data_IF_770035986997
#
_entry.id   IF_770035986997
#
_cell.length_a   1.000
_cell.length_b   1.000
_cell.length_c   1.000
_cell.angle_alpha   90.00
_cell.angle_beta   90.00
_cell.angle_gamma   90.00
#
_symmetry.space_group_name_H-M   'P 1'
#
loop_
_entity.id
_entity.type
_entity.pdbx_description
1 polymer ?
#
# COMPACT_ATOMS: atom_id res chain seq x y z
N UNK A 1 -28.49 -18.23 6.94
CA UNK A 1 -27.43 -17.46 8.40
C UNK A 1 -27.62 -15.95 7.64
N UNK A 2 -28.09 -14.88 8.33
CA UNK A 2 -27.86 -13.46 8.01
C UNK A 2 -26.34 -12.85 7.98
N UNK A 3 -25.86 -12.29 7.23
CA UNK A 3 -24.41 -12.13 6.90
C UNK A 3 -24.43 -11.09 8.40
N UNK A 4 -23.31 -11.41 8.93
CA UNK A 4 -22.74 -10.72 9.94
C UNK A 4 -22.84 -8.90 10.50
N UNK A 5 -23.72 -8.77 10.83
CA UNK A 5 -24.16 -7.00 11.10
C UNK A 5 -23.45 -6.91 12.09
N UNK A 6 -22.48 -6.15 12.08
CA UNK A 6 -21.69 -5.74 13.43
C UNK A 6 -22.91 -4.88 14.62
N UNK A 7 -23.27 -5.36 15.32
CA UNK A 7 -24.02 -4.56 15.99
C UNK A 7 -23.93 -2.89 16.52
N UNK A 8 -24.55 -2.24 15.72
CA UNK A 8 -24.40 -0.97 15.80
C UNK A 8 -24.25 -0.52 17.42
N UNK A 9 -22.76 0.37 17.85
CA UNK A 9 -22.49 0.47 18.77
C UNK A 9 -23.05 2.43 18.64
N UNK A 10 -23.79 2.78 19.48
CA UNK A 10 -24.77 4.35 19.16
C UNK A 10 -23.01 4.73 18.78
N UNK A 11 -23.22 6.32 18.32
CA UNK A 11 -22.29 6.95 18.19
C UNK A 11 -22.16 6.99 19.91
N UNK A 12 -20.27 7.75 19.70
CA UNK A 12 -20.28 8.84 21.08
C UNK A 12 -20.19 10.09 20.87
N UNK A 13 -21.26 10.63 22.04
CA UNK A 13 -21.82 11.96 21.91
C UNK A 13 -20.30 13.42 21.28
N UNK A 14 -19.57 12.75 22.31
CA UNK A 14 -18.16 14.08 22.10
C UNK A 14 -16.86 12.99 21.87
N UNK A 15 -15.65 13.68 21.89
CA UNK A 15 -14.53 13.34 22.13
C UNK A 15 -13.48 13.97 22.89
N UNK A 16 -12.79 13.42 23.53
CA UNK A 16 -12.16 14.42 24.21
C UNK A 16 -11.20 16.00 23.76
N UNK A 17 -10.77 16.67 24.44
CA UNK A 17 -10.10 18.03 23.79
C UNK A 17 -8.48 17.36 23.22
N UNK A 18 -8.29 16.93 23.88
CA UNK A 18 -6.43 16.14 23.43
C UNK A 18 -6.71 14.82 22.11
N UNK A 19 -7.58 14.43 22.26
CA UNK A 19 -8.16 13.37 21.20
C UNK A 19 -8.34 14.16 19.41
N UNK A 20 -8.88 15.65 19.68
CA UNK A 20 -9.43 16.66 19.04
C UNK A 20 -8.20 16.89 18.38
N UNK A 21 -7.59 17.78 19.19
CA UNK A 21 -6.08 18.48 18.81
C UNK A 21 -5.39 17.53 18.42
N UNK A 22 -5.23 16.17 18.91
CA UNK A 22 -3.75 15.00 18.18
C UNK A 22 -4.76 14.99 16.94
N UNK A 23 -6.01 14.44 16.72
CA UNK A 23 -6.31 14.00 15.39
C UNK A 23 -6.92 14.55 14.20
N UNK A 24 -7.33 15.89 14.98
CA UNK A 24 -7.70 16.73 13.52
C UNK A 24 -6.87 18.04 12.76
N UNK A 25 -5.39 17.72 13.44
CA UNK A 25 -4.87 18.95 12.62
C UNK A 25 -4.31 18.77 11.30
N UNK A 26 -4.86 19.74 9.94
CA UNK A 26 -4.57 19.27 8.46
C UNK A 26 -2.93 19.35 8.24
N UNK A 27 -2.50 18.20 8.39
CA UNK A 27 -0.69 18.03 8.49
C UNK A 27 -0.91 16.99 7.15
N UNK A 28 -0.08 17.86 6.44
CA UNK A 28 0.54 16.75 5.32
C UNK A 28 1.38 15.28 5.63
N UNK A 29 2.19 15.30 6.62
CA UNK A 29 2.93 14.14 7.20
C UNK A 29 2.53 13.87 8.49
N UNK A 30 1.31 13.07 9.32
CA UNK A 30 0.60 12.37 10.06
C UNK A 30 1.56 11.47 10.64
N UNK A 31 2.34 10.95 11.03
CA UNK A 31 3.02 10.13 11.52
C UNK A 31 2.39 9.50 12.94
N UNK A 32 2.17 8.56 13.29
CA UNK A 32 1.41 7.46 14.66
C UNK A 32 -0.17 7.92 14.90
N UNK A 33 -0.74 8.53 13.89
CA UNK A 33 -1.96 8.59 14.19
C UNK A 33 -2.63 7.34 13.21
N UNK A 34 -3.02 6.54 14.25
CA UNK A 34 -3.59 5.08 13.54
C UNK A 34 -5.02 5.29 13.59
N UNK A 35 -5.65 6.10 14.11
CA UNK A 35 -7.42 6.06 14.72
C UNK A 35 -7.47 7.18 13.27
N UNK A 36 -8.87 6.88 12.70
CA UNK A 36 -9.98 8.12 12.36
C UNK A 36 -11.04 8.32 12.58
N UNK A 37 -11.52 9.58 13.10
CA UNK A 37 -12.63 10.31 13.67
C UNK A 37 -13.55 10.71 12.66
N UNK A 38 -14.70 10.26 12.73
CA UNK A 38 -15.93 10.82 11.51
C UNK A 38 -16.65 11.31 13.00
N UNK A 39 -17.10 12.55 12.76
CA UNK A 39 -17.71 13.84 13.40
C UNK A 39 -19.03 13.58 12.25
N UNK A 40 -20.71 13.45 12.76
CA UNK A 40 -21.41 13.87 11.53
C UNK A 40 -23.12 14.62 12.16
N UNK A 41 -23.48 14.99 11.34
CA UNK A 41 -24.70 16.26 11.79
C UNK A 41 -25.55 15.27 10.63
N UNK A 42 -27.12 14.65 11.43
CA UNK A 42 -27.98 14.29 10.54
C UNK A 42 -28.96 15.71 10.63
N UNK A 43 -29.57 16.45 9.53
CA UNK A 43 -30.34 17.24 9.46
C UNK A 43 -31.91 16.54 9.13
N UNK A 44 -32.85 16.90 9.01
CA UNK A 44 -34.37 16.32 8.40
C UNK A 44 -35.10 17.61 8.19
N UNK A 45 -35.87 17.65 7.12
CA UNK A 45 -36.59 18.86 6.71
C UNK A 45 -37.89 18.78 8.17
N UNK A 46 -38.26 17.99 8.35
CA UNK A 46 -39.52 18.12 9.02
C UNK A 46 -40.32 17.84 10.17
N UNK A 47 -39.36 18.80 11.08
CA UNK A 47 -39.68 19.18 12.54
C UNK A 47 -39.68 20.64 12.81
N UNK A 48 -40.68 21.38 13.12
CA UNK A 48 -40.63 23.28 13.20
C UNK A 48 -39.74 23.15 14.29
N UNK A 49 -38.28 22.63 15.08
CA UNK A 49 -37.77 22.91 16.64
C UNK A 49 -36.38 22.57 15.75
N UNK A 50 -35.99 24.04 16.32
CA UNK A 50 -34.79 25.09 16.07
C UNK A 50 -33.16 24.21 16.89
N UNK A 51 -33.63 22.69 16.80
CA UNK A 51 -32.56 21.89 17.95
C UNK A 51 -32.18 20.43 18.01
N UNK A 52 -33.07 19.27 17.00
CA UNK A 52 -33.42 18.06 16.35
C UNK A 52 -32.24 17.80 15.76
N UNK A 53 -31.07 17.99 15.47
CA UNK A 53 -29.81 17.36 14.35
C UNK A 53 -29.56 16.61 15.28
N UNK A 54 -29.36 15.18 14.89
CA UNK A 54 -28.95 13.98 15.38
C UNK A 54 -27.57 14.08 15.13
N UNK A 55 -26.26 14.26 16.45
CA UNK A 55 -24.62 14.37 15.97
C UNK A 55 -24.19 13.13 16.53
N UNK A 56 -23.07 13.08 16.41
CA UNK A 56 -22.51 11.85 17.42
C UNK A 56 -20.84 11.78 16.07
N UNK A 57 -19.85 11.08 17.26
CA UNK A 57 -18.97 10.46 17.05
C UNK A 57 -18.35 9.17 16.80
N UNK A 58 -17.99 8.75 15.17
CA UNK A 58 -17.74 7.81 15.79
C UNK A 58 -16.28 7.41 15.06
N UNK A 59 -15.45 6.37 15.75
CA UNK A 59 -13.84 6.09 15.29
C UNK A 59 -13.98 4.71 14.61
N UNK A 60 -12.83 4.79 13.79
CA UNK A 60 -12.58 3.11 13.45
C UNK A 60 -11.87 2.20 14.76
N UNK A 61 -13.10 1.39 14.30
CA UNK A 61 -13.00 0.02 15.36
C UNK A 61 -11.84 -1.36 14.69
N UNK A 62 -10.62 -1.06 15.75
CA UNK A 62 -9.72 -2.69 15.57
C UNK A 62 -10.26 -3.36 16.28
N UNK A 63 -11.52 -4.35 15.69
CA UNK A 63 -11.84 -5.46 16.11
C UNK A 63 -10.63 -6.55 15.93
N UNK A 64 -10.77 -8.02 17.15
CA UNK A 64 -9.89 -8.90 16.71
C UNK A 64 -10.27 -9.57 15.80
N UNK A 65 -12.10 -9.57 14.77
CA UNK A 65 -12.55 -10.35 14.16
C UNK A 65 -12.67 -9.67 12.39
N UNK A 66 -12.71 -8.04 12.46
CA UNK A 66 -12.58 -7.44 11.39
C UNK A 66 -12.68 -5.85 11.98
N UNK A 67 -11.55 -5.14 11.15
CA UNK A 67 -11.26 -3.81 10.97
C UNK A 67 -12.60 -3.11 10.46
N UNK A 68 -13.45 -2.70 10.80
CA UNK A 68 -14.62 -1.29 10.69
C UNK A 68 -14.03 0.34 10.54
N UNK A 69 -13.94 0.35 9.35
CA UNK A 69 -14.01 2.03 9.20
C UNK A 69 -15.10 2.56 10.05
N UNK A 70 -14.57 4.45 10.23
CA UNK A 70 -15.81 4.74 10.71
C UNK A 70 -17.11 4.99 10.28
N UNK A 71 -16.61 5.59 8.90
CA UNK A 71 -18.08 5.56 7.47
C UNK A 71 -18.31 4.10 7.37
N UNK A 72 -18.05 2.83 7.69
CA UNK A 72 -18.63 1.77 7.49
C UNK A 72 -19.72 1.84 8.59
N UNK A 73 -18.93 2.14 9.98
CA UNK A 73 -19.77 2.16 11.47
C UNK A 73 -20.86 3.10 10.99
N UNK A 74 -20.79 4.47 10.75
CA UNK A 74 -22.02 5.37 10.47
C UNK A 74 -23.27 4.58 9.41
N UNK A 75 -22.47 4.32 8.27
CA UNK A 75 -23.80 3.80 6.99
C UNK A 75 -24.45 2.85 7.90
N UNK A 76 -24.05 1.69 8.71
CA UNK A 76 -24.51 0.64 9.39
C UNK A 76 -25.82 1.44 10.84
N UNK A 77 -25.22 2.25 11.32
CA UNK A 77 -26.08 3.23 12.01
C UNK A 77 -27.23 3.88 11.51
N UNK A 78 -26.67 4.62 10.46
CA UNK A 78 -27.45 5.44 10.06
C UNK A 78 -29.28 4.47 9.30
N UNK A 79 -28.83 3.17 8.81
CA UNK A 79 -29.63 2.52 8.37
C UNK A 79 -30.57 2.41 9.06
N UNK A 80 -29.59 1.49 10.60
CA UNK A 80 -30.49 1.29 11.57
C UNK A 80 -31.39 2.64 11.91
N UNK A 81 -31.41 3.69 12.06
CA UNK A 81 -31.71 4.51 12.47
C UNK A 81 -33.33 5.25 11.91
N UNK A 82 -32.77 5.31 10.67
CA UNK A 82 -33.37 6.13 9.28
C UNK A 82 -33.86 5.17 8.32
N UNK A 83 -34.93 4.22 8.82
CA UNK A 83 -35.48 3.14 7.68
C UNK A 83 -36.02 3.81 6.34
N UNK A 84 -36.60 4.60 6.55
CA UNK A 84 -37.53 5.31 5.32
C UNK A 84 -36.47 5.99 4.38
N UNK A 85 -36.66 5.53 3.29
CA UNK A 85 -34.95 6.06 1.91
C UNK A 85 -35.68 7.38 1.34
N UNK A 86 -37.66 7.49 1.27
CA UNK A 86 -37.68 8.73 0.50
C UNK A 86 -37.73 10.04 1.62
N UNK A 87 -37.01 10.10 2.60
CA UNK A 87 -37.26 11.11 2.99
C UNK A 87 -35.74 11.91 2.83
N UNK A 88 -36.22 13.67 2.65
CA UNK A 88 -34.97 14.11 2.84
C UNK A 88 -33.96 14.51 3.52
N UNK A 89 -32.43 13.91 3.86
CA UNK A 89 -31.78 13.92 4.99
C UNK A 89 -30.46 14.88 4.13
N UNK A 90 -30.41 15.50 5.08
CA UNK A 90 -28.94 16.49 5.00
C UNK A 90 -27.86 15.95 5.99
N UNK A 91 -26.96 15.08 5.34
CA UNK A 91 -25.93 14.67 5.89
C UNK A 91 -24.18 15.41 6.16
N UNK A 92 -23.58 15.62 6.70
CA UNK A 92 -22.44 16.33 7.03
C UNK A 92 -21.33 15.43 8.34
N UNK A 93 -19.72 15.44 7.48
CA UNK A 93 -19.32 14.13 7.86
C UNK A 93 -17.68 15.00 8.24
N UNK A 94 -17.57 15.76 9.43
CA UNK A 94 -15.42 15.81 9.69
C UNK A 94 -15.03 14.93 10.28
N UNK A 95 -14.33 14.83 8.72
CA UNK A 95 -13.25 13.08 9.44
C UNK A 95 -11.59 14.05 9.06
N UNK A 96 -11.32 13.30 10.47
CA UNK A 96 -10.01 13.00 10.71
C UNK A 96 -8.73 12.59 9.12
N UNK A 97 -9.46 12.01 8.78
CA UNK A 97 -8.68 11.50 7.13
C UNK A 97 -9.74 10.94 6.08
N UNK A 98 -9.23 11.41 5.02
CA UNK A 98 -10.52 11.11 3.86
C UNK A 98 -10.97 10.34 3.84
N UNK A 99 -11.95 9.03 3.29
CA UNK A 99 -12.55 8.05 2.77
C UNK A 99 -11.12 7.27 2.17
N UNK A 100 -11.14 6.09 2.76
CA UNK A 100 -10.22 4.98 1.35
C UNK A 100 -11.21 4.48 0.29
N UNK A 101 -10.32 4.19 -0.55
CA UNK A 101 -11.18 3.63 -2.10
C UNK A 101 -12.51 2.20 -1.35
N UNK A 102 -12.45 1.68 -1.10
CA UNK A 102 -13.77 0.73 -0.71
C UNK A 102 -14.84 1.73 0.23
N UNK A 103 -14.42 2.65 1.63
CA UNK A 103 -15.68 3.17 2.21
C UNK A 103 -16.45 4.10 0.86
N UNK A 104 -15.15 4.79 -0.23
CA UNK A 104 -16.23 5.71 -1.40
C UNK A 104 -17.03 4.89 -2.04
N UNK A 105 -16.63 3.66 -2.42
CA UNK A 105 -17.72 2.50 -2.81
C UNK A 105 -19.10 2.50 -2.24
N UNK A 106 -18.53 2.18 -1.21
CA UNK A 106 -19.73 2.12 0.12
C UNK A 106 -20.57 2.96 0.05
N UNK A 107 -20.20 4.23 0.62
CA UNK A 107 -20.86 5.54 0.69
C UNK A 107 -21.29 5.48 -0.84
N UNK A 108 -21.25 5.49 -2.20
CA UNK A 108 -21.70 6.17 -3.22
C UNK A 108 -22.74 4.97 -3.20
N UNK A 109 -22.80 3.68 -3.19
CA UNK A 109 -23.64 2.52 -3.04
C UNK A 109 -24.73 3.15 -1.88
N UNK A 110 -24.47 3.46 -0.60
CA UNK A 110 -25.61 3.97 0.08
C UNK A 110 -26.39 5.53 -0.88
N UNK A 111 -25.57 6.30 -1.29
CA UNK A 111 -26.21 7.32 -1.81
C UNK A 111 -27.36 6.81 -2.87
N UNK A 112 -26.98 6.22 -3.80
CA UNK A 112 -27.98 5.16 -4.15
C UNK A 112 -29.27 4.67 -3.53
N UNK A 113 -28.99 4.32 -2.90
CA UNK A 113 -29.98 3.33 -1.66
C UNK A 113 -30.95 4.55 -1.29
N UNK A 114 -30.73 5.83 -0.72
CA UNK A 114 -30.96 6.76 -0.36
C UNK A 114 -31.23 8.39 -1.45
N UNK A 115 -31.86 7.69 -2.01
CA UNK A 115 -32.09 9.15 -3.28
C UNK A 115 -31.94 10.19 -3.24
N UNK A 116 -32.92 11.14 -1.70
CA UNK A 116 -33.30 12.21 -1.35
C UNK A 116 -32.27 12.58 -0.23
N UNK A 117 -30.98 12.07 0.04
CA UNK A 117 -29.66 12.18 0.72
C UNK A 117 -28.99 13.15 0.16
N UNK A 118 -28.75 14.13 0.96
CA UNK A 118 -27.33 14.91 -0.11
C UNK A 118 -26.17 14.64 1.42
N UNK A 119 -24.98 14.43 1.02
CA UNK A 119 -23.78 14.01 1.96
C UNK A 119 -22.81 15.33 1.17
N UNK A 120 -22.13 16.04 2.57
CA UNK A 120 -21.37 16.70 2.49
C UNK A 120 -19.70 16.02 3.36
N UNK A 121 -18.89 16.12 2.69
CA UNK A 121 -17.67 15.22 3.24
C UNK A 121 -16.76 16.77 3.27
N UNK A 122 -16.05 17.35 4.93
CA UNK A 122 -15.02 18.02 4.94
C UNK A 122 -13.80 16.87 6.11
N UNK A 123 -13.10 17.00 4.93
CA UNK A 123 -11.60 16.30 5.27
C UNK A 123 -10.77 17.01 5.43
N UNK A 124 -9.97 16.76 6.70
CA UNK A 124 -8.71 17.32 7.49
C UNK A 124 -7.25 16.99 6.69
N UNK A 125 -7.08 15.79 6.15
CA UNK A 125 -6.56 15.32 5.79
C UNK A 125 -6.63 14.37 4.47
N UNK A 126 -5.87 14.19 3.81
CA UNK A 126 -6.19 13.50 2.56
C UNK A 126 -5.47 11.89 2.51
N UNK A 127 -5.91 11.06 2.62
CA UNK A 127 -5.27 9.87 3.20
C UNK A 127 -4.47 9.09 1.82
N UNK A 128 -3.14 8.93 1.84
CA UNK A 128 -2.89 8.73 0.48
C UNK A 128 -3.49 9.24 -0.58
N UNK A 129 -3.04 10.30 -0.78
CA UNK A 129 -3.69 11.70 -1.92
C UNK A 129 -2.89 11.10 -3.34
N UNK A 130 -1.40 10.84 -2.74
CA UNK A 130 -0.43 10.45 -4.13
C UNK A 130 -0.61 8.67 -4.78
N UNK A 131 -1.83 8.16 -4.22
CA UNK A 131 -1.91 6.98 -4.62
C UNK A 131 -3.02 7.14 -5.65
N UNK A 132 -3.19 6.58 -6.78
CA UNK A 132 -3.94 6.85 -7.91
C UNK A 132 -5.70 6.06 -7.62
N UNK A 133 -5.80 5.30 -6.78
CA UNK A 133 -6.78 4.45 -6.37
C UNK A 133 -7.52 5.14 -5.63
N UNK A 134 -7.20 6.05 -4.74
CA UNK A 134 -7.36 6.93 -3.55
C UNK A 134 -8.16 8.01 -4.15
N UNK A 135 -7.27 8.71 -5.49
CA UNK A 135 -7.43 9.69 -6.16
C UNK A 135 -9.05 9.44 -6.47
N UNK A 136 -9.14 8.40 -7.17
CA UNK A 136 -10.29 7.76 -7.83
C UNK A 136 -11.11 7.24 -7.18
N UNK A 137 -11.13 7.32 -5.91
CA UNK A 137 -12.22 6.99 -4.51
C UNK A 137 -12.90 8.37 -4.35
N UNK A 138 -11.86 8.82 -4.12
CA UNK A 138 -12.46 10.50 -4.16
C UNK A 138 -13.40 11.08 -5.40
N UNK A 139 -12.56 10.92 -6.58
CA UNK A 139 -13.66 11.41 -7.88
C UNK A 139 -14.87 10.53 -7.97
N UNK A 140 -14.91 9.39 -7.34
CA UNK A 140 -16.23 8.34 -7.84
C UNK A 140 -17.19 9.52 -6.57
N UNK A 141 -16.71 9.71 -5.41
CA UNK A 141 -17.92 10.14 -4.69
C UNK A 141 -18.13 11.45 -5.08
N UNK A 142 -17.03 12.55 -5.36
CA UNK A 142 -17.50 14.01 -6.29
C UNK A 142 -18.92 13.48 -7.46
N UNK A 143 -18.12 12.39 -8.18
CA UNK A 143 -19.00 12.63 -9.43
C UNK A 143 -20.37 12.19 -9.09
N UNK A 144 -20.66 11.05 -8.08
CA UNK A 144 -21.56 10.61 -7.09
C UNK A 144 -22.90 11.75 -6.65
N UNK A 145 -22.18 13.42 -6.54
CA UNK A 145 -22.96 14.61 -6.42
C UNK A 145 -22.39 14.94 -4.87
N UNK A 146 -21.50 14.18 -4.04
CA UNK A 146 -21.16 14.44 -2.73
C UNK A 146 -20.14 15.78 -2.86
N UNK A 147 -20.53 16.29 -1.76
CA UNK A 147 -19.66 17.91 -1.64
C UNK A 147 -18.49 17.72 -0.80
N UNK A 148 -17.36 17.73 -1.56
CA UNK A 148 -15.85 17.12 -0.89
C UNK A 148 -15.09 18.26 -0.63
N UNK A 149 -14.74 18.86 0.19
CA UNK A 149 -13.88 19.97 0.92
C UNK A 149 -12.80 19.61 1.98
N UNK A 150 -11.76 20.37 2.02
CA UNK A 150 -10.51 20.37 3.66
C UNK A 150 -11.66 20.99 4.13
N UNK A 151 -11.10 20.72 5.62
CA UNK A 151 -12.01 21.58 6.75
C UNK A 151 -11.09 22.67 6.84
N UNK A 152 -11.77 23.81 6.85
CA UNK A 152 -11.69 24.76 6.86
C UNK A 152 -11.24 25.50 9.03
N UNK A 153 -10.87 26.92 8.98
CA UNK A 153 -11.13 26.96 10.25
C UNK A 153 -12.32 26.88 11.42
N UNK A 154 -13.57 27.63 10.12
CA UNK A 154 -14.71 27.60 10.68
C UNK A 154 -15.18 26.26 11.20
N UNK A 155 -15.01 25.10 10.41
CA UNK A 155 -14.86 23.27 10.44
C UNK A 155 -14.25 23.35 11.59
N UNK A 156 -13.17 23.71 11.58
CA UNK A 156 -12.45 22.90 13.10
C UNK A 156 -13.22 23.71 14.35
N UNK A 157 -13.65 25.02 14.24
CA UNK A 157 -14.39 25.81 15.57
C UNK A 157 -15.73 24.66 15.52
N UNK A 158 -16.71 24.89 14.61
CA UNK A 158 -18.14 23.63 14.04
C UNK A 158 -17.33 22.33 15.17
N UNK A 159 -16.99 21.89 14.52
CA UNK A 159 -16.48 21.01 15.35
C UNK A 159 -16.28 20.61 16.87
N UNK A 160 -15.22 21.93 17.25
CA UNK A 160 -14.81 22.23 18.83
C UNK A 160 -16.18 22.50 19.72
N UNK A 161 -16.97 23.11 19.24
CA UNK A 161 -17.88 23.60 20.02
C UNK A 161 -18.93 22.52 19.94
N UNK A 162 -19.05 21.60 18.80
CA UNK A 162 -20.21 20.43 18.53
C UNK A 162 -20.14 19.28 19.36
N UNK A 163 -18.73 18.73 18.77
CA UNK A 163 -18.16 17.38 19.01
C UNK A 163 -17.11 16.97 19.94
N UNK A 164 -16.80 18.54 20.74
CA UNK A 164 -15.77 18.03 21.76
C UNK A 164 -16.19 18.41 23.13
N UNK A 165 -15.92 17.65 24.00
CA UNK A 165 -15.95 17.56 25.81
C UNK A 165 -15.01 18.90 26.16
N UNK A 166 -14.95 19.63 25.02
CA UNK A 166 -14.16 21.16 25.63
C UNK A 166 -14.07 21.73 27.11
N UNK A 167 -14.98 21.68 28.30
CA UNK A 167 -14.45 21.63 29.41
C UNK A 167 -15.15 23.25 29.61
N UNK A 168 -15.27 23.69 28.82
CA UNK A 168 -15.20 25.26 28.90
C UNK A 168 -13.70 25.97 28.78
N UNK A 169 -13.02 25.37 28.21
CA UNK A 169 -12.09 26.08 26.39
C UNK A 169 -12.22 26.36 25.63
N UNK A 170 -11.61 27.35 25.34
CA UNK A 170 -12.07 28.15 24.21
C UNK A 170 -11.12 27.55 23.14
N UNK A 171 -11.48 27.39 21.71
CA UNK A 171 -10.77 26.88 20.80
C UNK A 171 -9.45 27.39 20.13
N UNK A 172 -8.79 26.69 20.26
CA UNK A 172 -7.72 27.29 19.55
C UNK A 172 -7.03 26.85 18.09
N UNK A 173 -7.26 27.94 16.91
CA UNK A 173 -6.62 27.52 15.54
C UNK A 173 -5.18 27.56 15.51
N UNK A 174 -4.07 27.71 16.94
CA UNK A 174 -3.31 27.20 16.44
C UNK A 174 -2.73 25.82 16.01
N UNK A 175 -2.04 25.80 14.72
CA UNK A 175 -1.53 24.46 14.35
C UNK A 175 -2.28 23.40 13.58
N UNK A 176 -3.69 24.37 13.90
CA UNK A 176 -4.89 23.16 12.92
C UNK A 176 -4.94 23.31 11.47
N UNK A 177 -4.90 24.66 11.04
CA UNK A 177 -4.27 24.94 9.26
C UNK A 177 -2.78 24.96 8.62
N UNK A 178 -2.01 24.17 9.45
CA UNK A 178 -0.85 24.25 8.49
C UNK A 178 -0.50 23.83 7.58
N UNK A 179 -1.05 23.17 7.18
CA UNK A 179 -1.41 22.65 5.61
C UNK A 179 -1.94 22.52 5.07
N UNK A 180 -3.35 23.27 4.89
CA UNK A 180 -4.44 23.78 4.62
C UNK A 180 -4.46 24.08 2.87
N UNK A 181 -3.84 25.08 2.64
CA UNK A 181 -3.85 25.81 1.25
C UNK A 181 -3.59 24.57 0.71
N UNK A 182 -2.80 23.94 0.79
CA UNK A 182 -2.23 22.54 0.38
C UNK A 182 -2.82 21.57 -0.25
N UNK A 183 -3.24 21.16 0.80
CA UNK A 183 -4.23 20.01 1.07
C UNK A 183 -5.82 20.23 0.30
N UNK A 184 -6.45 21.53 -0.09
CA UNK A 184 -7.10 22.25 -0.51
C UNK A 184 -6.54 22.13 -2.03
N UNK A 185 -5.80 22.90 -2.37
CA UNK A 185 -5.29 22.52 -3.80
C UNK A 185 -5.20 21.07 -4.44
N UNK A 186 -4.45 20.63 -3.60
CA UNK A 186 -4.14 18.66 -4.01
C UNK A 186 -5.45 18.44 -4.35
N UNK A 187 -6.45 18.42 -3.31
CA UNK A 187 -8.13 18.03 -3.41
C UNK A 187 -8.32 18.19 -4.79
N UNK A 188 -8.61 19.50 -5.08
CA UNK A 188 -9.12 20.27 -6.03
C UNK A 188 -8.48 20.20 -7.45
N UNK A 189 -6.81 19.54 -7.45
CA UNK A 189 -6.21 19.03 -8.41
C UNK A 189 -6.53 17.36 -8.85
N UNK A 190 -7.33 17.23 -7.60
CA UNK A 190 -7.93 15.33 -7.76
C UNK A 190 -9.15 15.35 -8.30
N UNK A 191 -9.79 16.15 -8.09
CA UNK A 191 -11.24 16.14 -8.60
C UNK A 191 -11.67 16.89 -9.75
N UNK A 192 -10.35 17.75 -10.16
CA UNK A 192 -10.23 18.37 -11.63
C UNK A 192 -9.02 18.18 -12.23
N UNK A 193 -8.72 17.11 -13.27
CA UNK A 193 -8.10 16.57 -13.87
C UNK A 193 -7.53 17.31 -15.06
N UNK A 194 -7.71 18.54 -15.27
CA UNK A 194 -7.90 19.20 -16.43
C UNK A 194 -6.69 20.12 -17.16
N UNK A 195 -5.84 20.42 -15.28
CA UNK A 195 -4.42 21.02 -16.10
C UNK A 195 -3.09 20.32 -15.32
N UNK A 196 -2.21 19.65 -16.16
CA UNK A 196 -1.62 18.58 -15.89
C UNK A 196 -0.20 19.92 -16.02
N UNK A 197 -0.31 20.53 -14.43
CA UNK A 197 1.39 21.10 -14.01
C UNK A 197 2.32 19.59 -13.55
N UNK A 198 3.09 18.96 -14.49
CA UNK A 198 4.27 18.86 -14.60
C UNK A 198 4.79 19.68 -12.91
N UNK A 199 4.44 18.73 -11.96
CA UNK A 199 5.13 19.14 -11.16
C UNK A 199 6.02 18.02 -9.68
N UNK A 200 7.44 18.30 -10.06
CA UNK A 200 8.67 17.60 -8.94
C UNK A 200 7.21 17.84 -7.35
N UNK A 201 6.79 16.34 -6.52
CA UNK A 201 6.37 16.38 -5.23
C UNK A 201 7.88 17.03 -4.37
N UNK A 202 7.34 17.96 -3.38
CA UNK A 202 8.27 18.30 -2.23
C UNK A 202 8.32 17.04 -1.39
N UNK A 203 9.59 16.19 -1.73
CA UNK A 203 9.96 15.01 -0.92
C UNK A 203 10.24 15.62 0.70
N UNK A 204 10.14 15.72 1.84
CA UNK A 204 10.74 16.34 2.96
C UNK A 204 12.14 16.10 3.14
N UNK A 205 12.65 17.30 3.73
CA UNK A 205 13.82 17.79 3.34
C UNK A 205 14.74 16.82 4.07
N UNK A 206 15.94 16.15 3.72
CA UNK A 206 16.91 15.35 3.81
C UNK A 206 17.61 16.19 5.59
N UNK A 207 17.25 14.74 6.22
CA UNK A 207 18.56 15.10 7.35
C UNK A 207 19.79 15.10 6.79
N UNK A 208 20.36 16.16 6.74
CA UNK A 208 22.01 16.27 6.18
C UNK A 208 22.16 17.05 5.19
N UNK A 209 22.10 17.64 4.71
CA UNK A 209 21.71 19.34 3.96
C UNK A 209 23.28 19.42 4.06
N UNK A 210 24.37 19.26 4.34
CA UNK A 210 25.72 19.86 3.88
C UNK A 210 25.86 21.18 2.68
N UNK A 211 25.27 22.09 2.15
CA UNK A 211 25.91 22.47 1.03
C UNK A 211 27.47 22.76 1.13
N UNK A 212 28.02 22.94 0.18
CA UNK A 212 29.19 23.15 -0.49
C UNK A 212 28.59 24.33 -1.80
N UNK A 213 28.93 25.16 -1.64
CA UNK A 213 28.78 26.10 -2.62
C UNK A 213 30.43 26.41 -3.56
N UNK A 214 30.28 25.37 -4.60
CA UNK A 214 31.09 25.85 -5.95
C UNK A 214 30.38 25.01 -6.78
N UNK A 215 29.64 25.02 -7.83
CA UNK A 215 29.99 25.44 -8.83
C UNK A 215 28.80 26.03 -9.88
N UNK A 216 28.36 27.21 -10.03
CA UNK A 216 27.20 27.33 -11.41
C UNK A 216 28.99 27.93 -11.95
N UNK A 217 28.79 27.51 -13.27
CA UNK A 217 29.21 28.01 -14.67
C UNK A 217 28.16 27.47 -16.06
N UNK A 218 27.68 28.52 -15.89
CA UNK A 218 26.93 29.00 -17.33
C UNK A 218 27.94 28.78 -18.37
N UNK A 219 27.27 28.33 -19.27
CA UNK A 219 26.43 28.33 -20.71
C UNK A 219 26.20 27.45 -21.74
N UNK A 220 25.21 27.00 -22.51
CA UNK A 220 25.25 27.58 -23.99
C UNK A 220 25.53 26.23 -24.98
N UNK A 221 23.96 25.56 -25.55
CA UNK A 221 24.17 25.18 -26.89
C UNK A 221 24.88 24.38 -27.79
N UNK A 222 24.26 22.95 -27.66
CA UNK A 222 24.08 21.55 -29.44
C UNK A 222 24.54 22.84 -30.66
N UNK A 223 24.90 22.31 -31.49
CA UNK A 223 24.50 21.02 -32.37
C UNK A 223 25.37 20.02 -33.04
N UNK A 224 25.11 19.12 -33.72
CA UNK A 224 25.46 18.54 -35.18
C UNK A 224 25.19 16.71 -34.54
N UNK A 225 24.96 16.12 -35.76
CA UNK A 225 24.80 15.05 -36.72
C UNK A 225 26.21 14.49 -37.02
N UNK A 226 26.47 13.53 -36.83
CA UNK A 226 26.80 11.92 -38.03
C UNK A 226 26.63 10.81 -37.96
N UNK A 227 25.98 10.17 -38.69
CA UNK A 227 26.38 8.40 -38.70
C UNK A 227 27.74 7.79 -39.21
N UNK A 228 28.14 7.29 -38.55
CA UNK A 228 28.61 5.69 -39.92
C UNK A 228 29.01 4.43 -39.39
N UNK A 229 28.05 3.70 -40.26
CA UNK A 229 28.28 1.88 -39.95
C UNK A 229 29.57 1.26 -40.36
N UNK A 230 29.99 0.60 -39.42
CA UNK A 230 30.71 -0.73 -40.16
C UNK A 230 30.67 -1.87 -39.87
N UNK A 231 30.59 -2.68 -40.58
CA UNK A 231 29.77 -4.40 -40.66
C UNK A 231 30.91 -5.00 -40.10
N UNK A 232 30.35 -6.23 -39.64
CA UNK A 232 30.96 -7.93 -39.71
C UNK A 232 32.38 -8.07 -39.59
N UNK A 233 32.64 -9.18 -38.50
CA UNK A 233 33.04 -10.45 -38.97
C UNK A 233 32.40 -11.98 -37.62
N UNK A 234 31.95 -12.94 -38.30
CA UNK A 234 32.03 -14.20 -37.42
C UNK A 234 32.70 -14.57 -36.78
N UNK A 235 33.03 -15.14 -35.98
CA UNK A 235 33.42 -16.60 -35.29
C UNK A 235 32.68 -17.25 -34.71
N UNK A 236 32.50 -18.63 -34.42
CA UNK A 236 31.74 -19.31 -33.91
C UNK A 236 32.85 -19.90 -33.11
N UNK A 237 32.60 -20.12 -31.73
CA UNK A 237 33.14 -20.51 -31.00
C UNK A 237 32.26 -21.04 -29.42
N UNK A 238 31.66 -22.07 -29.65
CA UNK A 238 30.95 -23.20 -28.62
C UNK A 238 31.87 -22.84 -27.57
N UNK A 239 31.51 -21.81 -26.32
CA UNK A 239 31.89 -21.96 -25.45
C UNK A 239 31.32 -21.70 -24.19
N UNK A 240 29.81 -21.84 -23.35
CA UNK A 240 29.25 -21.58 -22.69
C UNK A 240 29.52 -20.50 -22.03
N UNK A 241 29.15 -19.66 -22.24
CA UNK A 241 29.47 -18.25 -21.28
C UNK A 241 28.98 -18.49 -19.49
N UNK A 242 30.67 -18.63 -19.22
CA UNK A 242 30.24 -18.53 -17.28
C UNK A 242 29.38 -17.62 -17.03
N UNK A 243 28.10 -17.52 -16.83
CA UNK A 243 27.27 -16.50 -16.52
C UNK A 243 27.98 -15.22 -15.58
N UNK A 244 28.39 -14.50 -16.70
CA UNK A 244 29.28 -13.17 -15.80
C UNK A 244 27.98 -12.54 -14.87
N UNK A 245 27.48 -13.32 -14.14
CA UNK A 245 26.65 -12.14 -12.67
C UNK A 245 27.94 -11.23 -12.28
N UNK A 246 27.61 -9.95 -11.64
CA UNK A 246 28.18 -8.90 -11.08
C UNK A 246 27.51 -9.67 -9.50
N UNK A 247 28.44 -10.46 -9.01
CA UNK A 247 28.13 -11.09 -7.47
C UNK A 247 27.21 -9.43 -6.29
N UNK A 248 26.77 -9.83 -5.52
CA UNK A 248 26.24 -8.29 -4.51
C UNK A 248 27.45 -8.43 -4.02
N UNK A 249 27.67 -6.78 -3.39
CA UNK A 249 28.51 -6.84 -2.54
C UNK A 249 27.46 -7.24 -1.12
N UNK A 250 28.46 -7.89 -0.03
CA UNK A 250 28.23 -8.44 1.30
C UNK A 250 26.87 -7.34 2.10
N UNK A 251 27.81 -5.71 2.09
CA UNK A 251 26.86 -5.24 2.62
C UNK A 251 25.50 -4.42 2.04
N UNK A 252 25.38 -4.94 0.57
CA UNK A 252 24.07 -4.54 0.18
C UNK A 252 23.36 -5.70 0.51
N UNK A 253 23.51 -6.50 0.00
CA UNK A 253 22.80 -8.26 0.90
C UNK A 253 22.35 -8.02 1.88
N UNK A 254 23.12 -7.88 2.87
CA UNK A 254 22.69 -7.90 4.72
C UNK A 254 21.78 -6.51 4.81
N UNK A 255 21.82 -5.58 3.92
CA UNK A 255 20.99 -4.12 4.07
C UNK A 255 19.75 -4.04 3.32
N UNK A 256 19.50 -4.86 2.04
CA UNK A 256 18.55 -5.00 1.07
C UNK A 256 17.64 -6.47 1.33
N UNK A 257 18.45 -7.80 1.96
CA UNK A 257 17.57 -8.77 2.31
C UNK A 257 17.30 -8.92 3.70
N UNK A 258 17.92 -7.97 4.34
CA UNK A 258 17.26 -8.54 5.61
C UNK A 258 16.08 -8.19 6.50
N UNK A 259 15.71 -9.25 6.86
CA UNK A 259 14.05 -9.73 7.40
C UNK A 259 13.50 -8.41 8.45
N UNK A 260 14.54 -7.52 9.03
CA UNK A 260 13.95 -7.28 10.35
C UNK A 260 12.54 -5.92 9.91
N UNK A 261 11.66 -6.04 10.26
CA UNK A 261 10.81 -5.26 10.16
C UNK A 261 10.90 -3.40 10.56
N UNK A 262 12.24 -3.16 11.16
CA UNK A 262 12.75 -1.80 10.62
C UNK A 262 13.74 -1.98 10.49
N UNK A 263 14.85 -0.82 9.32
CA UNK A 263 16.21 -0.64 8.63
C UNK A 263 16.77 0.09 10.59
N UNK A 264 17.87 -0.94 10.43
CA UNK A 264 18.95 -0.26 11.72
C UNK A 264 19.88 0.72 11.04
N UNK A 265 20.50 1.33 12.72
CA UNK A 265 20.30 2.86 12.07
C UNK A 265 22.23 2.12 11.74
N UNK A 266 22.80 3.11 10.66
CA UNK A 266 22.16 4.51 10.23
C UNK A 266 20.60 3.89 9.23
N UNK A 267 19.86 4.82 9.31
CA UNK A 267 18.82 4.71 8.07
C UNK A 267 19.02 4.66 6.79
N UNK A 268 18.50 3.69 6.37
CA UNK A 268 18.86 3.43 4.87
C UNK A 268 17.70 2.80 3.57
N UNK A 269 17.68 3.87 2.60
CA UNK A 269 16.33 2.91 1.70
C UNK A 269 16.27 1.61 1.02
N UNK A 270 15.44 0.85 1.83
CA UNK A 270 15.53 0.03 0.89
C UNK A 270 15.16 -0.55 -0.54
N UNK A 271 15.70 -1.49 -1.32
CA UNK A 271 15.10 -1.32 -2.64
C UNK A 271 14.62 -2.85 -3.01
N UNK A 272 13.95 -3.06 -4.30
CA UNK A 272 13.56 -4.55 -4.69
C UNK A 272 14.62 -5.56 -5.39
N UNK A 273 15.45 -5.73 -4.66
CA UNK A 273 16.14 -6.67 -5.57
C UNK A 273 15.67 -7.97 -5.69
N UNK A 274 16.15 -8.84 -6.30
CA UNK A 274 15.59 -10.39 -6.96
C UNK A 274 16.47 -10.93 -7.91
N UNK A 275 16.74 -12.21 -7.11
CA UNK A 275 17.68 -12.67 -7.44
C UNK A 275 17.45 -13.98 -8.20
N UNK A 276 17.99 -14.36 -9.27
CA UNK A 276 17.08 -16.17 -9.51
C UNK A 276 17.88 -17.19 -9.93
N UNK A 277 18.04 -18.11 -10.35
CA UNK A 277 18.72 -19.10 -10.33
C UNK A 277 17.82 -19.90 -11.82
N UNK A 278 18.12 -20.56 -12.76
CA UNK A 278 17.42 -21.15 -13.82
C UNK A 278 18.51 -22.85 -13.59
N UNK A 279 17.48 -23.82 -13.59
CA UNK A 279 18.00 -24.92 -13.93
C UNK A 279 17.26 -25.52 -14.55
N UNK A 280 18.11 -26.77 -14.94
CA UNK A 280 17.96 -27.86 -15.41
C UNK A 280 16.93 -28.92 -14.55
N UNK A 281 15.87 -29.72 -14.96
CA UNK A 281 15.21 -30.40 -13.96
C UNK A 281 16.46 -31.82 -13.25
N UNK A 282 17.31 -31.91 -13.47
CA UNK A 282 18.32 -32.52 -13.49
C UNK A 282 19.20 -32.11 -12.04
N UNK A 283 19.44 -30.61 -11.76
CA UNK A 283 19.62 -29.48 -11.04
C UNK A 283 20.88 -28.87 -11.62
N UNK A 284 21.22 -29.36 -12.93
CA UNK A 284 22.55 -28.42 -13.02
C UNK A 284 21.76 -26.87 -13.27
N UNK A 285 22.69 -26.18 -13.02
CA UNK A 285 22.85 -24.59 -12.93
C UNK A 285 23.23 -24.30 -14.88
N UNK A 286 22.01 -23.54 -15.11
CA UNK A 286 22.61 -23.06 -16.44
C UNK A 286 22.61 -21.32 -16.62
N UNK A 287 21.96 -20.68 -15.38
CA UNK A 287 22.10 -19.10 -15.59
C UNK A 287 21.72 -18.79 -14.22
N UNK A 288 22.30 -17.67 -13.91
CA UNK A 288 22.02 -16.71 -12.55
C UNK A 288 22.14 -15.49 -12.78
N UNK A 289 21.05 -14.72 -12.52
CA UNK A 289 21.33 -13.44 -12.44
C UNK A 289 20.71 -12.85 -10.96
N UNK A 290 21.15 -11.26 -10.55
CA UNK A 290 20.36 -11.08 -10.02
C UNK A 290 20.09 -9.33 -10.68
N UNK A 291 18.95 -9.39 -10.52
CA UNK A 291 18.20 -7.84 -11.01
C UNK A 291 17.43 -6.98 -10.02
N UNK A 292 17.51 -5.58 -10.03
CA UNK A 292 17.03 -4.68 -9.41
C UNK A 292 16.22 -4.03 -10.19
N UNK A 293 14.70 -3.27 -9.42
CA UNK A 293 13.82 -2.32 -9.22
C UNK A 293 14.78 -0.80 -10.74
N UNK A 294 13.99 -0.93 -11.56
CA UNK A 294 14.66 0.13 -12.67
C UNK A 294 13.76 1.59 -12.50
N UNK A 295 13.53 2.48 -12.95
CA UNK A 295 12.72 3.59 -13.14
C UNK A 295 11.66 3.70 -14.14
N UNK A 296 10.44 3.20 -12.87
CA UNK A 296 9.00 2.90 -13.39
C UNK A 296 9.24 1.58 -13.60
N UNK A 297 10.12 0.34 -13.15
CA UNK A 297 9.98 -0.92 -13.50
C UNK A 297 10.23 -1.66 -12.64
N UNK A 298 9.22 -2.67 -12.14
CA UNK A 298 9.53 -3.48 -10.54
C UNK A 298 10.87 -4.34 -11.38
N UNK A 299 11.43 -5.29 -10.28
CA UNK A 299 11.93 -6.17 -10.80
C UNK A 299 11.54 -7.56 -11.44
N UNK A 300 10.28 -7.95 -10.42
CA UNK A 300 9.59 -8.87 -11.06
C UNK A 300 9.60 -8.73 -13.12
N UNK A 301 9.07 -7.60 -13.27
CA UNK A 301 8.99 -7.19 -14.95
C UNK A 301 10.16 -7.78 -15.77
N UNK A 302 11.68 -6.75 -14.82
CA UNK A 302 12.71 -6.68 -15.26
C UNK A 302 13.46 -8.52 -15.80
N UNK A 303 12.64 -9.57 -14.49
CA UNK A 303 13.44 -10.91 -14.34
C UNK A 303 12.36 -11.57 -15.60
N UNK A 304 10.72 -11.16 -15.77
CA UNK A 304 9.93 -11.60 -17.09
C UNK A 304 10.87 -11.38 -18.09
N UNK A 305 11.47 -10.19 -18.68
CA UNK A 305 12.13 -9.53 -19.58
C UNK A 305 13.14 -10.59 -19.91
N UNK A 306 13.93 -10.66 -18.91
CA UNK A 306 15.32 -11.54 -19.23
C UNK A 306 14.83 -12.76 -19.13
N UNK A 307 13.76 -13.82 -18.55
CA UNK A 307 13.46 -15.03 -19.16
C UNK A 307 13.31 -15.22 -20.20
N UNK A 308 12.16 -14.54 -20.45
CA UNK A 308 11.61 -14.79 -21.90
C UNK A 308 12.83 -14.61 -23.02
N UNK A 309 13.85 -13.68 -22.61
CA UNK A 309 14.39 -13.68 -23.89
C UNK A 309 16.03 -14.94 -23.76
N UNK A 310 16.00 -15.63 -22.81
CA UNK A 310 17.06 -16.53 -22.45
C UNK A 310 16.01 -18.31 -22.70
N UNK A 311 14.77 -18.00 -23.07
CA UNK A 311 14.14 -19.02 -23.29
C UNK A 311 13.60 -19.34 -24.70
N UNK A 312 13.23 -18.33 -25.05
CA UNK A 312 12.86 -18.13 -26.93
C UNK A 312 12.60 -19.36 -27.49
N UNK A 313 13.70 -19.75 -27.29
CA UNK A 313 13.95 -21.13 -28.85
C UNK A 313 14.23 -22.70 -28.00
N UNK A 314 13.53 -23.17 -26.93
CA UNK A 314 14.04 -24.00 -26.24
C UNK A 314 12.58 -24.91 -25.41
N UNK A 315 12.44 -25.81 -25.74
CA UNK A 315 11.09 -26.85 -25.07
C UNK A 315 11.70 -27.27 -24.57
N UNK A 316 12.65 -27.17 -23.72
CA UNK A 316 12.77 -27.92 -22.61
C UNK A 316 12.76 -27.31 -21.17
N UNK A 317 12.22 -27.82 -19.93
CA UNK A 317 11.74 -27.71 -19.01
C UNK A 317 12.86 -27.42 -18.03
N UNK A 318 12.11 -25.99 -17.23
CA UNK A 318 13.55 -25.38 -16.41
C UNK A 318 13.20 -25.16 -15.63
N UNK A 319 13.47 -25.33 -14.17
CA UNK A 319 13.16 -25.11 -12.38
C UNK A 319 13.72 -23.33 -12.34
N UNK A 320 13.39 -22.37 -12.29
CA UNK A 320 13.72 -21.21 -11.67
C UNK A 320 13.18 -21.05 -10.11
N UNK A 321 13.97 -20.78 -9.55
CA UNK A 321 13.94 -20.53 -7.76
C UNK A 321 14.74 -18.84 -7.98
N UNK A 322 13.60 -18.43 -7.54
CA UNK A 322 13.83 -16.87 -7.09
C UNK A 322 13.80 -16.40 -5.66
N UNK A 323 14.78 -15.47 -5.14
CA UNK A 323 15.03 -14.97 -3.77
C UNK A 323 14.70 -13.40 -3.83
N UNK A 324 13.83 -12.89 -3.48
CA UNK A 324 13.36 -11.70 -3.42
C UNK A 324 13.37 -10.71 -2.45
N UNK A 325 13.87 -9.94 -2.30
CA UNK A 325 13.85 -8.78 -1.23
C UNK A 325 12.11 -8.20 -0.61
N UNK A 326 11.02 -8.46 -1.59
CA UNK A 326 9.44 -7.54 -1.29
C UNK A 326 8.96 -8.66 -1.95
N UNK A 327 7.50 -9.46 -1.28
CA UNK A 327 6.71 -10.50 -1.78
C UNK A 327 6.16 -9.37 -3.46
N UNK A 328 6.11 -10.17 -4.38
CA UNK A 328 5.38 -9.03 -5.47
C UNK A 328 3.97 -8.46 -5.20
N UNK A 329 3.82 -7.00 -5.70
CA UNK A 329 2.78 -6.61 -5.88
C UNK A 329 1.35 -7.33 -6.52
N UNK A 330 0.45 -6.54 -6.52
CA UNK A 330 -0.97 -7.46 -7.17
C UNK A 330 -0.75 -7.75 -8.97
N UNK A 331 -0.75 -6.29 -9.41
CA UNK A 331 -0.05 -6.32 -10.54
C UNK A 331 1.31 -7.41 -11.20
N UNK A 332 2.53 -7.50 -10.30
CA UNK A 332 3.44 -8.15 -10.48
C UNK A 332 3.38 -9.83 -10.46
N UNK A 333 2.51 -9.73 -9.58
CA UNK A 333 2.09 -11.45 -9.21
C UNK A 333 0.92 -11.53 -10.21
N UNK A 334 -0.07 -10.89 -10.95
CA UNK A 334 -0.78 -10.75 -12.14
C UNK A 334 0.29 -11.47 -13.14
N UNK A 335 0.78 -10.48 -13.57
CA UNK A 335 2.08 -10.72 -14.97
C UNK A 335 3.19 -11.93 -14.64
N UNK A 336 3.03 -12.33 -13.46
CA UNK A 336 4.11 -13.72 -13.11
C UNK A 336 3.39 -14.98 -13.37
N UNK A 337 1.66 -14.60 -12.97
CA UNK A 337 1.29 -15.91 -13.44
C UNK A 337 0.88 -16.40 -15.03
N UNK A 338 0.48 -15.16 -15.44
CA UNK A 338 0.20 -15.18 -17.28
C UNK A 338 1.74 -15.55 -17.81
N UNK A 339 2.81 -15.11 -17.35
CA UNK A 339 4.60 -15.91 -17.46
C UNK A 339 4.17 -17.23 -17.63
N UNK A 340 3.74 -17.93 -16.38
CA UNK A 340 4.22 -19.13 -16.34
C UNK A 340 2.83 -19.85 -16.85
N UNK A 341 1.80 -19.00 -17.11
CA UNK A 341 0.92 -19.69 -18.30
C UNK A 341 1.10 -20.22 -19.57
N UNK A 342 2.29 -18.84 -20.49
CA UNK A 342 2.23 -18.69 -21.60
C UNK A 342 3.48 -19.76 -21.83
N UNK A 343 3.91 -20.30 -20.59
CA UNK A 343 5.38 -21.16 -20.80
C UNK A 343 5.18 -22.40 -19.67
N UNK A 344 4.45 -23.18 -19.92
CA UNK A 344 4.28 -24.71 -19.38
C UNK A 344 5.19 -25.69 -19.30
N UNK A 345 6.54 -24.93 -19.78
CA UNK A 345 7.85 -25.69 -19.32
C UNK A 345 8.39 -25.23 -18.47
N UNK A 346 8.26 -23.92 -17.92
CA UNK A 346 8.85 -23.12 -16.56
C UNK A 346 8.19 -23.84 -15.26
N UNK A 347 8.98 -24.34 -14.04
CA UNK A 347 8.70 -23.93 -13.05
C UNK A 347 8.97 -23.02 -12.30
N UNK A 348 7.88 -21.70 -11.38
CA UNK A 348 8.73 -20.80 -11.02
C UNK A 348 8.79 -21.08 -9.56
N UNK A 349 9.44 -20.82 -8.67
CA UNK A 349 9.09 -21.07 -7.35
C UNK A 349 10.22 -19.42 -6.44
N UNK A 350 9.33 -18.55 -5.96
CA UNK A 350 9.67 -17.90 -5.40
C UNK A 350 9.97 -17.44 -3.86
N UNK A 351 10.86 -16.81 -3.18
CA UNK A 351 11.18 -17.29 -2.14
C UNK A 351 11.68 -15.34 -1.73
N UNK A 352 10.40 -15.07 -0.55
CA UNK A 352 10.30 -13.22 -0.09
C UNK A 352 11.15 -13.46 0.94
N UNK A 353 11.58 -12.48 1.38
CA UNK A 353 12.91 -11.93 2.56
C UNK A 353 11.87 -11.20 3.48
N UNK A 354 10.37 -10.38 2.82
CA UNK A 354 9.88 -10.02 3.67
C UNK A 354 8.43 -9.83 2.69
N UNK A 355 6.98 -9.31 3.28
CA UNK A 355 5.84 -9.24 2.36
C UNK A 355 6.03 -7.89 2.01
N UNK A 356 5.31 -7.09 1.27
CA UNK A 356 5.34 -6.21 0.94
C UNK A 356 3.75 -5.60 1.28
N UNK A 357 3.84 -4.85 1.77
CA UNK A 357 1.79 -4.27 2.28
C UNK A 357 1.05 -5.02 2.47
N UNK A 358 1.56 -6.42 3.11
CA UNK A 358 0.91 -7.19 3.48
C UNK A 358 -0.33 -7.10 3.99
N UNK A 359 -0.46 -6.56 4.99
CA UNK A 359 -2.26 -5.56 5.26
C UNK A 359 -3.02 -5.43 4.35
N UNK A 360 -2.66 -4.96 3.31
CA UNK A 360 -3.32 -4.67 1.82
C UNK A 360 -4.36 -5.86 1.54
N UNK A 361 -6.01 -5.71 1.33
CA UNK A 361 -6.44 -6.65 0.94
C UNK A 361 -6.13 -6.78 -0.63
N UNK A 362 -6.03 -6.40 -1.36
CA UNK A 362 -5.20 -6.03 -3.22
C UNK A 362 -4.14 -6.77 -3.07
N UNK A 363 -3.16 -7.05 -2.20
CA UNK A 363 -1.57 -7.43 -1.75
C UNK A 363 -1.96 -9.49 -1.51
N UNK A 364 -3.06 -9.58 -0.44
CA UNK A 364 -3.15 -10.40 -0.17
C UNK A 364 -3.83 -11.51 -1.79
N UNK A 365 -4.89 -10.93 -2.03
CA UNK A 365 -4.99 -11.30 -3.48
C UNK A 365 -3.93 -11.77 -4.50
N UNK A 366 -2.94 -11.06 -4.80
CA UNK A 366 -2.00 -11.12 -5.49
C UNK A 366 -1.28 -12.47 -5.35
N UNK A 367 -0.86 -12.48 -3.29
CA UNK A 367 -0.42 -13.45 -3.55
C UNK A 367 -1.07 -15.14 -3.33
N UNK A 368 -2.66 -15.10 -3.12
CA UNK A 368 -2.98 -16.14 -2.97
C UNK A 368 -3.66 -16.42 -4.91
N UNK A 369 -3.66 -15.28 -5.62
CA UNK A 369 -3.45 -15.85 -7.19
C UNK A 369 -2.47 -16.34 -7.75
N UNK A 370 -1.15 -16.45 -7.00
CA UNK A 370 0.07 -16.48 -7.18
C UNK A 370 0.29 -18.24 -6.87
N UNK A 371 -0.23 -18.28 -5.63
CA UNK A 371 0.22 -19.56 -5.00
C UNK A 371 -1.21 -20.57 -5.53
N UNK A 372 -2.52 -20.01 -5.97
CA UNK A 372 -3.44 -21.17 -6.38
C UNK A 372 -3.22 -21.33 -8.13
N UNK A 373 -2.36 -20.34 -8.79
CA UNK A 373 -1.85 -20.93 -10.10
C UNK A 373 -0.49 -21.53 -10.01
N UNK A 374 -0.32 -22.43 -9.18
CA UNK A 374 1.00 -23.51 -9.01
C UNK A 374 2.15 -22.37 -9.05
N UNK A 375 2.30 -21.41 -8.35
CA UNK A 375 3.74 -20.61 -8.64
C UNK A 375 3.82 -20.30 -6.59
N UNK A 376 4.19 -21.22 -6.18
CA UNK A 376 4.49 -21.30 -4.88
C UNK A 376 5.59 -20.27 -4.37
N UNK A 377 4.68 -19.20 -3.53
CA UNK A 377 5.91 -18.21 -2.81
C UNK A 377 5.76 -18.97 -1.12
N UNK A 378 7.30 -18.67 -1.08
CA UNK A 378 7.32 -18.90 0.39
C UNK A 378 8.23 -17.90 1.45
N UNK A 379 8.68 -17.22 2.55
CA UNK A 379 9.84 -16.67 2.99
C UNK A 379 10.58 -17.44 3.23
N UNK A 380 11.69 -16.79 3.06
CA UNK A 380 12.79 -17.17 3.19
C UNK A 380 13.30 -16.91 4.80
N UNK A 381 13.91 -18.51 5.16
CA UNK A 381 14.60 -18.77 6.32
C UNK A 381 16.00 -19.09 6.07
N UNK A 382 16.69 -19.51 7.58
CA UNK A 382 18.25 -19.30 6.74
C UNK A 382 18.87 -20.06 5.86
N UNK A 383 18.30 -20.99 5.59
CA UNK A 383 18.79 -21.71 4.35
C UNK A 383 18.40 -21.70 3.23
N UNK A 384 17.52 -20.72 2.61
CA UNK A 384 17.27 -20.26 1.40
C UNK A 384 18.35 -18.65 1.82
N UNK A 385 18.64 -18.07 2.92
CA UNK A 385 19.65 -16.79 3.23
C UNK A 385 20.94 -17.51 2.99
N UNK A 386 21.22 -18.66 3.18
CA UNK A 386 22.68 -19.30 3.20
C UNK A 386 23.16 -19.21 1.84
N UNK A 387 21.60 -20.53 0.85
CA UNK A 387 21.83 -20.60 -0.57
C UNK A 387 21.79 -19.00 -1.45
N UNK A 388 20.94 -17.86 -1.19
CA UNK A 388 21.10 -17.04 -1.47
C UNK A 388 22.68 -15.99 -1.53
N UNK A 389 23.05 -16.47 -0.32
CA UNK A 389 24.35 -15.91 -0.22
C UNK A 389 25.76 -16.44 -0.69
N UNK A 390 25.50 -17.58 -1.39
CA UNK A 390 26.97 -18.65 -1.65
C UNK A 390 26.78 -18.44 -3.16
N UNK A 391 25.26 -18.16 -3.65
CA UNK A 391 25.57 -17.91 -5.04
C UNK A 391 25.17 -16.60 -5.54
N UNK A 392 24.82 -15.23 -4.52
CA UNK A 392 24.91 -14.12 -5.56
C UNK A 392 25.42 -12.84 -4.73
N UNK A 393 26.45 -13.38 -3.67
CA UNK A 393 26.92 -12.72 -2.87
C UNK A 393 28.88 -12.83 -3.63
N UNK A 394 29.83 -11.53 -3.09
CA UNK A 394 30.81 -11.84 -3.15
C UNK A 394 31.68 -11.87 -2.01
N UNK A 395 31.09 -13.29 -1.27
CA UNK A 395 31.73 -13.41 0.00
C UNK A 395 33.09 -13.81 0.43
N UNK A 396 33.55 -13.59 -0.87
CA UNK A 396 35.44 -14.30 -0.60
C UNK A 396 35.78 -14.98 0.72
N UNK A 397 34.72 -16.69 -0.19
CA UNK A 397 35.00 -17.68 1.08
C UNK A 397 34.36 -17.49 2.72
N UNK A 398 33.45 -16.72 3.40
CA UNK A 398 33.32 -16.12 4.41
C UNK A 398 31.71 -16.81 3.87
N UNK A 399 31.20 -17.73 5.42
CA UNK A 399 29.93 -17.90 5.74
C UNK A 399 28.92 -17.48 5.59
N UNK A 400 27.75 -17.10 5.64
CA UNK A 400 26.84 -16.36 5.86
C UNK A 400 26.75 -16.49 7.43
N UNK A 401 27.11 -14.98 7.94
CA UNK A 401 26.40 -14.34 8.81
C UNK A 401 24.91 -14.21 9.54
N UNK A 402 24.37 -14.96 10.08
CA UNK A 402 23.11 -14.50 10.39
C UNK A 402 22.91 -13.28 11.47
N UNK A 403 21.71 -12.32 10.99
CA UNK A 403 21.75 -10.95 11.97
C UNK A 403 20.88 -11.33 13.08
N UNK A 404 20.91 -10.36 14.29
CA UNK A 404 19.91 -11.03 14.93
C UNK A 404 18.53 -11.00 15.49
N UNK A 405 17.75 -11.83 15.31
CA UNK A 405 16.94 -12.83 15.77
C UNK A 405 16.07 -13.09 14.18
N UNK A 406 16.92 -13.23 13.36
CA UNK A 406 16.37 -14.04 11.67
C UNK A 406 15.51 -15.11 12.01
N UNK A 407 16.02 -16.20 12.50
CA UNK A 407 14.74 -17.12 12.54
C UNK A 407 13.40 -16.68 13.15
N UNK A 408 13.21 -15.68 14.38
CA UNK A 408 12.44 -15.21 15.11
C UNK A 408 11.10 -14.86 13.94
N UNK A 409 11.95 -13.58 13.32
CA UNK A 409 11.56 -12.70 12.21
C UNK A 409 10.75 -13.67 11.25
N UNK A 410 11.59 -14.54 10.73
CA UNK A 410 11.88 -15.59 9.36
C UNK A 410 10.16 -16.56 10.12
N UNK A 411 9.72 -17.08 11.35
CA UNK A 411 8.77 -17.36 11.81
C UNK A 411 7.62 -16.59 11.71
N UNK A 412 7.75 -15.40 11.91
CA UNK A 412 6.61 -14.48 12.36
C UNK A 412 6.09 -14.02 10.73
N UNK A 413 6.48 -14.23 9.95
CA UNK A 413 6.42 -13.43 9.02
C UNK A 413 6.43 -15.07 7.88
N UNK A 414 6.40 -16.22 8.00
CA UNK A 414 5.86 -17.06 7.43
C UNK A 414 4.03 -17.83 7.86
N UNK A 415 4.29 -17.33 9.49
CA UNK A 415 2.92 -17.32 9.82
C UNK A 415 1.89 -16.32 9.80
N UNK A 416 2.53 -14.98 9.00
CA UNK A 416 1.66 -14.05 8.39
C UNK A 416 1.59 -14.40 6.55
N UNK A 417 2.22 -14.97 5.98
CA UNK A 417 2.00 -15.91 4.88
C UNK A 417 1.43 -16.63 4.90
N UNK A 418 1.27 -17.67 5.53
CA UNK A 418 0.39 -19.02 6.02
C UNK A 418 -1.22 -18.30 6.20
N UNK A 419 -1.22 -17.75 7.52
CA UNK A 419 -2.76 -16.41 7.19
C UNK A 419 -3.15 -15.60 5.74
N UNK A 420 -2.72 -15.37 5.05
CA UNK A 420 -2.85 -14.47 3.77
C UNK A 420 -3.19 -16.09 2.57
N UNK A 421 -2.17 -16.84 2.89
CA UNK A 421 -2.11 -18.20 1.49
C UNK A 421 -3.76 -19.06 1.95
N UNK A 422 -3.97 -19.65 3.52
CA UNK A 422 -5.18 -20.53 3.87
C UNK A 422 -6.09 -19.53 3.03
N UNK A 423 -7.21 -20.87 2.61
CA UNK A 423 -8.47 -20.55 1.70
C UNK A 423 -9.22 -20.43 3.18
N UNK A 424 -10.66 -19.56 3.05
CA UNK A 424 -11.89 -19.20 4.31
C UNK A 424 -12.28 -20.26 4.68
N UNK A 425 -11.92 -21.32 3.92
CA UNK A 425 -12.96 -22.37 4.40
C UNK A 425 -12.26 -23.23 5.57
N UNK A 426 -10.67 -23.45 5.43
CA UNK A 426 -10.01 -24.52 6.06
C UNK A 426 -9.97 -24.43 7.97
N UNK A 427 -10.04 -22.78 8.09
CA UNK A 427 -10.61 -22.31 9.27
C UNK A 427 -11.80 -22.74 10.01
N UNK A 428 -12.73 -23.07 9.06
CA UNK A 428 -13.72 -23.79 9.72
C UNK A 428 -13.93 -24.89 9.99
N UNK A 429 -12.71 -25.80 9.48
CA UNK A 429 -12.39 -27.21 9.81
C UNK A 429 -11.62 -27.37 11.01
N UNK A 430 -10.88 -26.46 11.15
CA UNK A 430 -10.11 -26.36 12.38
C UNK A 430 -11.19 -26.40 13.59
N UNK A 431 -12.31 -25.14 13.98
CA UNK A 431 -12.79 -25.25 15.20
C UNK A 431 -13.95 -26.40 15.39
N UNK A 432 -14.11 -27.10 14.69
CA UNK A 432 -14.88 -28.84 14.15
C UNK A 432 -14.11 -29.73 15.04
N UNK A 433 -12.97 -29.86 14.98
CA UNK A 433 -12.28 -30.38 16.30
C UNK A 433 -11.82 -30.16 17.73
N UNK A 434 -11.84 -28.88 18.07
CA UNK A 434 -11.92 -28.34 19.69
C UNK A 434 -13.31 -28.91 20.10
N UNK A 435 -14.16 -29.25 20.20
CA UNK A 435 -15.09 -30.18 20.86
C UNK A 435 -14.28 -30.45 22.54
N UNK A 436 -14.29 -29.94 23.39
CA UNK A 436 -13.85 -30.12 24.88
C UNK A 436 -13.82 -31.98 25.15
N UNK A 437 -12.66 -32.09 25.58
CA UNK A 437 -12.60 -33.12 26.43
C UNK A 437 -12.82 -32.35 27.83
#
# INVERSE_FOLDING_TARGET
MEPWRPSPRNPMDRIDPNTFRFHFPNLLYASGRKLCYLCFQVETEDYFSCDDSDRGVFRNKVHPWARCHAEQCFLSWFRDQYPYRDEYYNVTWFLSWSPCPTCAEEVVEFLEEYRNLTLSIFTSRLYYFWDPNYQEGLCKLWDAGVQLDIMSCDDFKHCWDNFVDHKGMRFQRRNLLKDYDFLAAELQEILSPGQQRKRDWPFPPRPGAQVDPRSWVQEVTEPGINTRRHSLHLLVSFLLPRPTMNPLQEVIFCRQFGNQHRVPKPYYRRKTYLCYQLKLPEGTLIHKDCLRNKKKRHAEMCFIDKIKALTRDTSQRFEIICYITWSPCPFCAEELVAFVKDNPHLSLRIFASRLYVHWRWKYQQGLRHLHASGIPVAVMSLPEFEDCWRNFVDHQDRSFQPWPNLDQYSKSIKRRLGKILTPLNDLRNDFRNLKLE
#
